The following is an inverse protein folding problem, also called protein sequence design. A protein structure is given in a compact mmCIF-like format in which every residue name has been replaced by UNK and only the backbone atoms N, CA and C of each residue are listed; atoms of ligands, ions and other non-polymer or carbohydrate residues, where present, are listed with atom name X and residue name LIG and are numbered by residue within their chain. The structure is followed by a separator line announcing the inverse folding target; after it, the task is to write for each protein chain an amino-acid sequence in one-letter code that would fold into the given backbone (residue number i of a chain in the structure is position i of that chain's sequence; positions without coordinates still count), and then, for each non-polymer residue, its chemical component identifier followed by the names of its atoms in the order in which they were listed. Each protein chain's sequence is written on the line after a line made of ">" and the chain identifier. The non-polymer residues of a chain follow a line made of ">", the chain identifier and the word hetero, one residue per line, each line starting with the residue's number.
data_IF_667455918117
#
_entry.id   IF_667455918117
#
_cell.length_a   1.000
_cell.length_b   1.000
_cell.length_c   1.000
_cell.angle_alpha   90.00
_cell.angle_beta   90.00
_cell.angle_gamma   90.00
#
_symmetry.space_group_name_H-M   'P 1'
#
loop_
_entity.id
_entity.type
_entity.pdbx_description
1 polymer ?
#
# COMPACT_ATOMS: atom_id res chain seq x y z
N UNK A 1 12.49 15.23 -1.94
CA UNK A 1 11.38 14.97 -0.35
C UNK A 1 10.36 14.69 -0.95
N UNK A 2 9.81 16.02 -1.79
CA UNK A 2 8.31 15.60 -2.02
C UNK A 2 8.33 14.80 -3.54
N UNK A 3 8.95 14.53 -3.81
CA UNK A 3 9.14 13.79 -4.96
C UNK A 3 8.97 12.20 -4.65
N UNK A 4 9.93 12.07 -3.61
CA UNK A 4 9.81 10.94 -3.31
C UNK A 4 8.63 10.45 -2.18
N UNK A 5 8.30 11.40 -1.55
CA UNK A 5 6.88 11.12 -1.14
C UNK A 5 5.84 10.68 -2.14
N UNK A 6 5.73 11.46 -3.13
CA UNK A 6 5.08 11.54 -4.34
C UNK A 6 4.85 9.83 -4.83
N UNK A 7 6.28 9.76 -5.34
CA UNK A 7 6.74 7.93 -5.60
C UNK A 7 6.11 7.04 -4.76
N UNK A 8 5.76 7.12 -3.25
CA UNK A 8 5.58 6.12 -2.53
C UNK A 8 4.08 5.82 -2.32
N UNK A 9 3.26 7.32 -2.50
CA UNK A 9 2.58 7.77 -2.56
C UNK A 9 1.46 6.41 -3.83
N UNK A 10 2.12 7.25 -4.95
CA UNK A 10 1.94 5.98 -6.48
C UNK A 10 1.70 4.49 -6.39
N UNK A 11 3.10 4.09 -5.70
CA UNK A 11 2.82 2.67 -4.87
C UNK A 11 2.08 2.72 -4.19
N UNK A 12 1.74 3.49 -3.06
CA UNK A 12 0.43 2.66 -2.52
C UNK A 12 -1.10 2.54 -3.06
N UNK A 13 -1.06 3.72 -4.26
CA UNK A 13 -2.55 3.47 -5.33
C UNK A 13 -2.53 1.97 -5.83
N UNK A 14 -1.41 1.81 -6.67
CA UNK A 14 -0.91 0.67 -7.34
C UNK A 14 -1.21 -0.64 -6.61
N UNK A 15 -0.63 -0.57 -5.54
CA UNK A 15 -1.21 -2.12 -4.64
C UNK A 15 -2.75 -2.04 -4.18
N UNK A 16 -2.99 -0.94 -3.65
CA UNK A 16 -4.85 -0.65 -3.60
C UNK A 16 -5.76 -1.39 -4.54
N UNK A 17 -5.06 -0.28 -6.10
CA UNK A 17 -5.57 -0.81 -7.50
C UNK A 17 -5.49 -2.45 -7.48
N UNK A 18 -4.45 -3.28 -6.95
CA UNK A 18 -4.03 -4.47 -7.12
C UNK A 18 -5.23 -5.30 -6.45
N UNK A 19 -5.29 -4.54 -5.23
CA UNK A 19 -6.29 -5.49 -4.51
C UNK A 19 -7.65 -5.33 -4.79
N UNK A 20 -8.59 -3.94 -5.23
CA UNK A 20 -9.67 -4.06 -5.47
C UNK A 20 -9.89 -5.06 -6.69
N UNK A 21 -8.85 -4.99 -7.74
CA UNK A 21 -8.80 -5.66 -8.91
C UNK A 21 -9.08 -7.40 -8.47
N UNK A 22 -8.57 -7.78 -7.48
CA UNK A 22 -8.22 -9.43 -7.22
C UNK A 22 -9.82 -9.46 -6.80
N UNK A 23 -10.18 -8.19 -5.85
CA UNK A 23 -11.27 -8.75 -4.82
C UNK A 23 -12.51 -8.76 -5.96
N UNK A 24 -12.80 -7.87 -6.98
CA UNK A 24 -13.92 -7.95 -7.88
C UNK A 24 -13.96 -9.09 -9.17
N UNK A 25 -12.08 -9.74 -8.98
CA UNK A 25 -12.21 -10.80 -9.84
C UNK A 25 -12.73 -12.28 -8.96
N UNK A 26 -12.58 -12.28 -7.73
CA UNK A 26 -12.94 -12.87 -6.93
C UNK A 26 -14.51 -12.98 -7.12
N UNK A 27 -15.12 -12.11 -6.45
CA UNK A 27 -16.48 -11.77 -6.61
C UNK A 27 -17.13 -12.38 -7.57
N UNK A 28 -16.95 -12.08 -8.89
CA UNK A 28 -16.84 -12.60 -10.03
C UNK A 28 -17.12 -14.02 -10.61
N UNK A 29 -16.33 -14.95 -9.64
CA UNK A 29 -15.70 -16.13 -9.82
C UNK A 29 -16.79 -17.14 -9.88
N UNK A 30 -16.96 -18.23 -10.90
CA UNK A 30 -18.04 -19.13 -10.60
C UNK A 30 -17.10 -20.01 -9.86
N UNK A 31 -18.49 -20.43 -8.37
CA UNK A 31 -18.77 -21.49 -7.76
C UNK A 31 -17.43 -22.85 -8.03
N UNK A 32 -16.81 -23.23 -7.67
CA UNK A 32 -15.62 -24.67 -7.94
C UNK A 32 -15.10 -23.53 -8.15
N UNK A 33 -14.01 -22.96 -8.77
CA UNK A 33 -13.02 -22.39 -9.59
C UNK A 33 -11.70 -21.99 -8.44
N UNK A 34 -11.54 -23.59 -7.61
CA UNK A 34 -10.60 -23.49 -6.42
C UNK A 34 -9.08 -22.64 -6.36
N UNK A 35 -8.54 -23.20 -7.97
CA UNK A 35 -6.85 -22.94 -8.22
C UNK A 35 -7.05 -21.38 -8.37
N UNK A 36 -7.71 -20.81 -8.89
CA UNK A 36 -7.99 -19.42 -9.73
C UNK A 36 -8.22 -18.41 -8.35
N UNK A 37 -8.87 -19.09 -7.35
CA UNK A 37 -9.48 -18.23 -6.09
C UNK A 37 -8.49 -18.28 -5.52
N UNK A 38 -7.65 -19.33 -5.01
CA UNK A 38 -6.37 -19.28 -4.12
C UNK A 38 -5.35 -18.50 -4.54
N UNK A 39 -4.97 -18.16 -6.21
CA UNK A 39 -4.32 -17.67 -6.47
C UNK A 39 -4.69 -15.73 -6.86
N UNK A 40 -5.71 -15.51 -6.96
CA UNK A 40 -5.90 -14.39 -6.59
C UNK A 40 -6.06 -13.96 -4.85
N UNK A 41 -6.20 -14.79 -3.96
CA UNK A 41 -6.30 -14.83 -2.66
C UNK A 41 -4.88 -13.91 -2.15
N UNK A 42 -3.82 -15.19 -2.45
CA UNK A 42 -2.65 -14.73 -2.02
C UNK A 42 -2.25 -13.43 -3.18
N UNK A 43 -2.68 -13.36 -4.37
CA UNK A 43 -1.42 -11.80 -4.48
C UNK A 43 -2.57 -10.46 -3.79
N UNK A 44 -3.31 -10.51 -3.74
CA UNK A 44 -4.41 -9.75 -3.08
C UNK A 44 -3.60 -9.43 -1.24
N UNK A 45 -3.52 -11.01 -0.60
CA UNK A 45 -2.78 -10.87 0.67
C UNK A 45 -1.26 -9.92 0.18
N UNK A 46 -0.67 -10.23 -0.42
CA UNK A 46 0.51 -9.98 -0.85
C UNK A 46 0.62 -7.93 -1.03
N UNK A 47 -0.42 -8.09 -1.90
CA UNK A 47 -0.98 -6.33 -1.77
C UNK A 47 -1.40 -5.49 -0.58
N UNK A 48 -1.99 -6.42 0.43
CA UNK A 48 -1.99 -5.66 1.05
C UNK A 48 -1.14 -5.61 2.60
N UNK A 49 -0.33 -6.34 2.25
CA UNK A 49 0.87 -6.34 3.12
C UNK A 49 2.46 -4.99 2.47
N UNK A 50 2.15 -5.37 0.85
CA UNK A 50 2.47 -3.90 1.05
C UNK A 50 2.12 -2.82 1.15
N UNK A 51 0.72 -2.62 0.96
CA UNK A 51 -0.05 -1.22 1.47
C UNK A 51 0.58 -0.87 2.50
N UNK A 52 0.84 -1.89 3.49
CA UNK A 52 1.11 -1.61 5.07
C UNK A 52 2.47 -1.07 5.31
N UNK A 53 3.15 -1.71 4.53
CA UNK A 53 4.99 -1.57 4.24
C UNK A 53 4.75 0.14 4.21
N UNK A 54 4.19 0.57 2.48
CA UNK A 54 4.07 1.30 2.30
C UNK A 54 3.77 2.68 2.83
N UNK A 55 2.69 2.55 3.68
CA UNK A 55 2.05 3.31 4.92
C UNK A 55 3.00 3.85 6.23
N UNK A 56 3.59 2.74 6.58
CA UNK A 56 4.76 2.84 7.46
C UNK A 56 5.69 4.07 6.78
N UNK A 57 6.42 3.40 5.38
CA UNK A 57 7.58 4.65 5.20
C UNK A 57 7.11 5.81 4.76
N UNK A 58 6.02 6.47 4.26
CA UNK A 58 4.99 7.53 3.93
C UNK A 58 5.14 8.23 5.98
N UNK A 59 4.55 7.62 6.82
CA UNK A 59 4.74 8.07 7.28
C UNK A 59 6.23 8.46 8.38
N UNK A 60 7.02 7.62 8.03
CA UNK A 60 8.40 7.38 9.13
C UNK A 60 8.86 8.75 7.78
N UNK A 61 8.55 8.92 6.82
CA UNK A 61 9.55 9.79 5.70
C UNK A 61 9.05 11.03 6.14
N UNK A 62 7.45 11.28 6.13
CA UNK A 62 6.81 12.57 6.67
C UNK A 62 7.16 13.02 7.92
N UNK A 63 7.44 12.18 9.17
CA UNK A 63 7.64 12.66 10.53
C UNK A 63 9.23 13.14 11.08
N UNK A 64 10.47 12.05 10.04
CA UNK A 64 12.07 12.84 9.27
C UNK A 64 11.67 14.42 9.18
N UNK A 65 10.74 14.83 8.15
CA UNK A 65 10.76 16.50 7.95
C UNK A 65 10.15 17.07 9.17
N UNK A 66 9.73 16.73 10.73
CA UNK A 66 8.85 17.67 11.08
C UNK A 66 9.96 17.95 13.01
N UNK A 67 11.47 17.62 12.40
CA UNK A 67 12.75 17.83 14.04
C UNK A 67 13.57 18.64 13.38
N UNK A 68 13.11 20.23 12.74
CA UNK A 68 13.60 20.94 12.14
C UNK A 68 13.01 22.36 12.37
N UNK A 69 12.46 22.93 13.64
CA UNK A 69 11.72 24.53 14.43
C UNK A 69 11.77 24.25 15.92
N UNK A 70 12.70 23.84 16.46
CA UNK A 70 12.49 24.18 17.94
C UNK A 70 14.00 24.81 18.43
N UNK A 71 14.54 25.62 17.68
CA UNK A 71 15.66 26.36 18.09
C UNK A 71 15.80 27.14 19.25
N UNK A 72 17.10 27.04 20.15
CA UNK A 72 16.98 27.73 21.27
C UNK A 72 16.59 29.00 21.99
N UNK A 73 15.56 29.10 22.78
CA UNK A 73 15.38 30.67 23.51
C UNK A 73 15.81 30.07 24.83
N UNK A 74 17.02 30.90 25.38
CA UNK A 74 17.80 30.89 26.97
C UNK A 74 17.78 29.63 27.62
#
# INVERSE_FOLDING_TARGET
>A
MDEAIRNLCLALKGEADTVIGCTDRLASLPDGSNKAAQTLDMIRLDGVAHIQSLTLAITEFMSDGSADSGGSDE
#
